data_IF_629993165823
#
_entry.id   IF_629993165823
#
_cell.length_a   1.000
_cell.length_b   1.000
_cell.length_c   1.000
_cell.angle_alpha   90.00
_cell.angle_beta   90.00
_cell.angle_gamma   90.00
#
_symmetry.space_group_name_H-M   'P 1'
#
loop_
_entity.id
_entity.type
_entity.pdbx_description
1 polymer ?
#
# COMPACT_ATOMS: atom_id res chain seq x y z
N UNK A 1 -77.94 -12.95 21.51
CA UNK A 1 -77.17 -13.61 21.41
C UNK A 1 -76.14 -12.91 20.19
N UNK A 2 -75.02 -12.78 20.83
CA UNK A 2 -74.00 -13.64 20.60
C UNK A 2 -72.95 -13.16 19.26
N UNK A 3 -71.75 -13.22 18.45
CA UNK A 3 -70.86 -12.55 19.30
C UNK A 3 -69.81 -12.24 17.94
N UNK A 4 -69.17 -11.14 18.32
CA UNK A 4 -67.72 -10.88 18.38
C UNK A 4 -66.70 -11.29 16.87
N UNK A 5 -65.68 -10.25 16.72
CA UNK A 5 -64.28 -10.02 15.87
C UNK A 5 -64.37 -11.22 14.37
N UNK A 6 -63.41 -11.05 13.79
CA UNK A 6 -61.73 -10.24 13.58
C UNK A 6 -61.50 -9.71 12.35
N UNK A 7 -61.23 -7.63 13.10
CA UNK A 7 -60.02 -7.55 12.33
C UNK A 7 -58.95 -8.14 12.02
N UNK A 8 -58.77 -7.96 10.76
CA UNK A 8 -57.36 -8.37 10.14
C UNK A 8 -56.56 -7.35 10.27
N UNK A 9 -55.86 -6.48 10.87
CA UNK A 9 -54.66 -5.81 10.74
C UNK A 9 -53.42 -6.46 9.93
N UNK A 10 -53.31 -6.58 8.83
CA UNK A 10 -51.93 -6.89 8.43
C UNK A 10 -51.07 -6.14 8.52
N UNK A 11 -50.12 -5.79 9.44
CA UNK A 11 -48.98 -5.31 10.03
C UNK A 11 -48.03 -5.56 9.05
N UNK A 12 -47.65 -4.39 8.19
CA UNK A 12 -46.04 -4.10 7.63
C UNK A 12 -45.34 -3.61 8.61
N UNK A 13 -44.60 -4.78 8.96
CA UNK A 13 -43.36 -4.79 9.99
C UNK A 13 -42.07 -4.21 8.86
N UNK A 14 -42.09 -2.82 8.74
CA UNK A 14 -41.18 -2.89 7.90
C UNK A 14 -39.88 -2.80 9.42
N UNK A 15 -39.22 -4.02 8.72
CA UNK A 15 -37.22 -4.16 8.88
C UNK A 15 -36.98 -3.26 8.38
N UNK A 16 -36.60 -1.65 9.19
CA UNK A 16 -35.55 -1.01 8.54
C UNK A 16 -33.99 -1.35 9.05
N UNK A 17 -33.65 -2.27 7.90
CA UNK A 17 -32.25 -2.27 8.06
C UNK A 17 -31.81 -0.97 8.54
N UNK A 18 -31.29 -0.71 9.42
CA UNK A 18 -30.04 0.19 10.19
C UNK A 18 -28.79 -0.02 9.20
N UNK A 19 -28.72 0.38 8.01
CA UNK A 19 -27.69 0.33 7.48
C UNK A 19 -26.96 1.38 8.73
N UNK A 20 -25.53 0.75 9.48
CA UNK A 20 -24.85 1.13 10.35
C UNK A 20 -23.83 1.94 8.74
N UNK A 21 -24.56 2.80 8.48
CA UNK A 21 -23.44 3.68 7.72
C UNK A 21 -22.46 3.99 8.72
N UNK A 22 -21.15 2.88 9.11
CA UNK A 22 -20.05 3.27 9.36
C UNK A 22 -19.23 4.25 8.33
N UNK A 23 -19.64 5.57 8.61
CA UNK A 23 -18.29 6.91 7.87
C UNK A 23 -17.28 6.20 8.37
N UNK A 24 -16.33 4.86 7.37
CA UNK A 24 -14.82 4.97 7.75
C UNK A 24 -14.46 5.96 6.54
N UNK A 25 -13.77 6.92 6.67
CA UNK A 25 -13.39 7.67 5.50
C UNK A 25 -12.05 6.75 5.20
N UNK A 26 -12.30 7.01 4.00
CA UNK A 26 -11.17 6.03 2.98
C UNK A 26 -9.72 6.84 2.77
N UNK A 27 -8.67 6.20 2.34
CA UNK A 27 -7.72 7.48 2.29
C UNK A 27 -6.99 6.42 1.26
N UNK A 28 -7.74 6.50 0.16
CA UNK A 28 -7.16 5.34 -1.25
C UNK A 28 -5.97 5.47 -1.80
N UNK A 29 -5.13 6.35 -1.35
CA UNK A 29 -4.04 6.96 -2.68
C UNK A 29 -3.12 7.65 -1.43
N UNK A 30 -1.44 7.96 -2.06
CA UNK A 30 -0.56 8.47 -1.10
C UNK A 30 -1.15 10.10 -0.69
N UNK A 31 -2.14 10.80 -1.85
CA UNK A 31 -2.56 12.29 -0.93
C UNK A 31 -3.87 11.89 -0.59
N UNK A 32 -4.55 10.56 -0.12
CA UNK A 32 -6.27 10.93 -0.30
C UNK A 32 -7.04 10.72 -0.65
N UNK A 33 -8.06 10.51 -0.57
CA UNK A 33 -9.32 10.66 -1.66
C UNK A 33 -9.80 11.57 -2.95
N UNK A 34 -9.05 12.85 -2.31
CA UNK A 34 -8.94 13.99 -4.04
C UNK A 34 -7.65 14.28 -4.27
N UNK A 35 -6.75 13.30 -3.62
CA UNK A 35 -5.54 13.81 -4.49
C UNK A 35 -4.63 15.14 -3.41
N UNK A 36 -4.88 15.70 -2.44
CA UNK A 36 -4.62 17.23 -1.92
C UNK A 36 -3.81 16.73 -1.03
N UNK A 37 -3.98 16.15 0.04
CA UNK A 37 -3.44 15.47 1.29
C UNK A 37 -4.09 16.01 2.69
N UNK A 38 -5.40 16.53 2.28
CA UNK A 38 -6.36 17.07 3.28
C UNK A 38 -7.01 16.12 3.57
N UNK A 39 -6.98 15.84 5.29
CA UNK A 39 -8.62 15.17 6.00
C UNK A 39 -8.73 16.20 6.42
N UNK A 40 -10.45 15.78 6.80
CA UNK A 40 -11.79 16.78 7.20
C UNK A 40 -12.05 16.20 8.31
N UNK A 41 -10.92 15.32 8.98
CA UNK A 41 -11.11 15.06 10.41
C UNK A 41 -11.25 15.89 11.52
N UNK A 42 -12.77 15.78 12.27
CA UNK A 42 -12.10 16.82 13.84
C UNK A 42 -11.90 16.57 14.52
N UNK A 43 -11.57 17.08 15.99
CA UNK A 43 -11.09 17.13 17.28
C UNK A 43 -10.13 15.77 17.49
N UNK A 44 -9.33 16.16 16.41
CA UNK A 44 -7.60 15.34 16.16
C UNK A 44 -7.20 15.22 17.03
N UNK A 45 -6.30 14.36 18.09
CA UNK A 45 -5.54 14.85 19.30
C UNK A 45 -4.02 15.45 18.64
N UNK A 46 -4.12 16.32 19.73
CA UNK A 46 -2.78 17.51 19.23
C UNK A 46 -2.10 17.44 20.13
N UNK A 47 -1.70 16.59 20.69
CA UNK A 47 -0.28 15.68 21.44
C UNK A 47 -0.27 14.45 21.51
N UNK A 48 1.01 13.86 21.08
CA UNK A 48 1.39 12.32 21.17
C UNK A 48 2.42 12.49 21.81
N UNK A 49 2.49 11.07 22.55
CA UNK A 49 3.69 10.32 22.77
C UNK A 49 3.98 9.01 22.22
N UNK A 50 4.78 8.13 22.33
CA UNK A 50 4.95 6.73 22.56
C UNK A 50 3.65 5.92 22.90
N UNK A 51 2.91 6.31 24.04
CA UNK A 51 2.03 5.95 25.29
C UNK A 51 0.73 6.80 25.37
N UNK A 52 0.83 7.92 24.72
CA UNK A 52 -0.22 8.75 24.76
C UNK A 52 -0.89 8.99 23.55
N UNK A 53 -2.26 9.26 23.18
CA UNK A 53 -3.00 9.18 22.46
C UNK A 53 -2.73 8.34 21.18
N UNK A 54 -2.28 7.44 21.35
CA UNK A 54 -1.78 5.92 20.64
C UNK A 54 -2.90 4.94 20.70
N UNK A 55 -4.24 5.17 20.02
CA UNK A 55 -4.83 3.86 19.69
C UNK A 55 -4.71 2.39 20.00
N UNK A 56 -3.65 2.03 19.19
CA UNK A 56 -2.82 0.88 18.88
C UNK A 56 -1.38 0.60 18.14
N UNK A 57 -0.81 0.37 18.36
CA UNK A 57 0.71 -0.04 17.58
C UNK A 57 0.87 -1.37 17.29
N UNK A 58 1.30 -1.37 16.04
CA UNK A 58 1.79 -3.05 15.52
C UNK A 58 3.03 -2.82 15.15
N UNK A 59 4.00 -3.62 15.54
CA UNK A 59 5.18 -3.71 14.95
C UNK A 59 5.09 -4.63 13.22
N UNK A 60 5.60 -3.79 12.48
CA UNK A 60 5.35 -3.97 10.80
C UNK A 60 6.56 -4.98 10.37
N UNK A 61 6.54 -6.04 9.69
CA UNK A 61 7.72 -6.61 9.48
C UNK A 61 8.30 -6.49 7.80
N UNK A 62 9.75 -6.31 7.81
CA UNK A 62 10.65 -5.84 7.09
C UNK A 62 10.76 -4.12 7.16
N UNK A 63 11.03 -3.28 5.90
CA UNK A 63 11.27 -2.13 6.29
C UNK A 63 10.69 -0.86 4.85
N UNK A 64 9.74 0.11 4.67
CA UNK A 64 9.41 0.74 4.22
C UNK A 64 8.47 2.20 4.10
N UNK A 65 8.66 2.87 3.18
CA UNK A 65 8.78 4.31 3.43
C UNK A 65 7.00 5.08 3.22
N UNK A 66 6.37 3.64 2.74
CA UNK A 66 5.16 3.96 2.07
C UNK A 66 4.03 4.45 2.73
N UNK A 67 3.30 5.07 2.63
CA UNK A 67 2.21 5.68 3.10
C UNK A 67 1.09 4.55 3.42
N UNK A 68 0.12 4.35 4.44
CA UNK A 68 -0.97 3.43 4.29
C UNK A 68 -2.05 4.20 3.30
N UNK A 69 -2.57 3.34 3.01
CA UNK A 69 -3.95 3.46 2.67
C UNK A 69 -4.95 2.72 3.22
N UNK A 70 -6.06 3.12 3.21
CA UNK A 70 -6.79 2.82 4.31
C UNK A 70 -8.59 2.78 2.79
N UNK A 71 -9.03 1.38 3.17
CA UNK A 71 -10.73 1.19 2.43
C UNK A 71 -11.33 0.33 3.37
N UNK A 72 -12.77 1.02 4.10
CA UNK A 72 -13.52 0.68 5.30
C UNK A 72 -12.32 0.51 6.25
N UNK A 73 -12.14 -1.21 6.79
CA UNK A 73 -11.64 -1.45 7.97
C UNK A 73 -10.32 -2.19 7.90
N UNK A 74 -9.89 -1.65 6.97
CA UNK A 74 -8.67 -2.35 6.34
C UNK A 74 -7.32 -0.88 5.61
N UNK A 75 -6.37 -1.27 6.27
CA UNK A 75 -5.50 -0.74 6.34
C UNK A 75 -3.71 -1.64 5.55
N UNK A 76 -3.66 -0.66 4.46
CA UNK A 76 -2.49 -1.87 3.97
C UNK A 76 -1.67 -0.51 3.38
N UNK A 77 -0.25 -1.39 3.54
CA UNK A 77 1.51 -0.69 3.55
C UNK A 77 2.12 -1.70 2.93
N UNK A 78 2.81 -1.08 1.64
CA UNK A 78 4.10 -2.10 1.35
C UNK A 78 5.60 -1.86 2.02
N UNK A 79 5.72 -3.12 2.38
CA UNK A 79 7.09 -2.82 3.02
C UNK A 79 8.11 -4.35 2.17
N UNK A 80 9.44 -4.31 2.31
CA UNK A 80 10.60 -4.93 1.77
C UNK A 80 11.31 -5.49 2.59
N UNK A 81 11.84 -6.93 2.94
CA UNK A 81 13.05 -7.60 3.47
C UNK A 81 14.25 -7.74 2.43
N UNK A 82 15.15 -7.86 3.66
CA UNK A 82 16.25 -7.73 2.25
C UNK A 82 17.15 -9.13 2.75
N UNK A 83 17.72 -9.81 1.91
CA UNK A 83 18.43 -10.90 1.54
C UNK A 83 19.84 -10.31 1.60
N UNK A 84 21.07 -10.09 2.59
CA UNK A 84 22.13 -9.17 2.37
C UNK A 84 23.30 -9.66 1.30
N UNK A 85 23.73 -9.27 0.32
CA UNK A 85 25.05 -9.67 -0.15
C UNK A 85 26.16 -9.99 0.26
N UNK A 86 27.10 -10.57 0.07
CA UNK A 86 28.42 -10.54 1.17
C UNK A 86 29.41 -9.30 0.83
N UNK A 87 29.65 -9.01 2.35
CA UNK A 87 30.41 -7.73 2.34
C UNK A 87 31.67 -7.48 1.10
N UNK A 88 32.08 -8.40 0.27
CA UNK A 88 32.90 -8.77 -1.10
C UNK A 88 32.45 -8.12 -2.02
N UNK A 89 30.74 -8.76 -2.49
CA UNK A 89 29.73 -8.23 -3.54
C UNK A 89 29.31 -6.82 -3.33
N UNK A 90 29.01 -5.82 -1.52
CA UNK A 90 28.88 -4.92 -1.48
C UNK A 90 29.84 -3.78 -1.67
N UNK A 91 30.91 -4.51 -1.08
CA UNK A 91 31.93 -3.73 -2.13
C UNK A 91 32.91 -3.19 -3.06
N UNK A 92 32.55 -4.15 -3.81
CA UNK A 92 32.51 -4.10 -5.55
C UNK A 92 31.69 -3.24 -6.07
N UNK A 93 30.10 -3.99 -5.64
CA UNK A 93 28.79 -2.67 -6.27
C UNK A 93 29.31 -1.30 -5.85
N UNK A 94 29.77 -0.77 -4.22
CA UNK A 94 29.80 0.75 -4.43
C UNK A 94 31.47 0.83 -4.90
N UNK A 95 32.42 0.35 -5.53
CA UNK A 95 33.06 0.73 -5.89
C UNK A 95 33.11 1.06 -7.49
N UNK A 96 32.00 0.44 -8.19
CA UNK A 96 31.00 0.53 -9.37
C UNK A 96 30.12 1.88 -9.39
N UNK A 97 29.76 2.09 -8.70
CA UNK A 97 28.70 3.43 -8.44
C UNK A 97 29.37 4.42 -8.21
N UNK A 98 28.51 5.16 -9.59
CA UNK A 98 28.90 6.75 -9.72
C UNK A 98 28.38 7.52 -8.63
N UNK A 99 27.55 7.03 -7.22
CA UNK A 99 26.65 7.45 -6.38
C UNK A 99 27.65 7.72 -5.04
N UNK A 100 27.39 9.23 -4.78
CA UNK A 100 28.37 9.30 -3.72
C UNK A 100 27.79 9.00 -2.12
N UNK A 101 26.60 9.41 -2.18
CA UNK A 101 25.96 9.08 -1.05
C UNK A 101 25.72 7.59 -0.61
N UNK A 102 25.68 7.57 0.77
CA UNK A 102 26.00 5.97 1.66
C UNK A 102 25.09 5.14 0.54
N UNK A 103 25.32 4.16 0.14
CA UNK A 103 24.66 3.15 -0.39
C UNK A 103 24.55 1.76 0.26
N UNK A 104 23.11 1.30 -0.22
CA UNK A 104 22.75 -0.28 0.68
C UNK A 104 22.85 -1.24 -0.53
N UNK A 105 23.14 -2.43 -0.53
CA UNK A 105 23.05 -3.66 -1.82
C UNK A 105 22.47 -4.79 -1.06
N UNK A 106 21.58 -5.72 -2.02
CA UNK A 106 21.12 -6.69 -1.43
C UNK A 106 21.42 -7.77 -2.45
N UNK A 107 21.47 -8.93 -2.16
CA UNK A 107 22.08 -10.01 -3.12
C UNK A 107 20.38 -10.34 -3.33
N UNK A 108 19.01 -10.55 -2.83
CA UNK A 108 17.48 -10.53 -3.07
C UNK A 108 16.81 -9.59 -1.96
N UNK A 109 15.37 -8.94 -2.79
CA UNK A 109 14.79 -8.28 -1.83
C UNK A 109 13.54 -8.91 -2.01
N UNK A 110 12.82 -9.22 -0.86
CA UNK A 110 11.05 -9.64 -0.53
C UNK A 110 10.57 -8.36 -1.05
N UNK A 111 9.48 -8.11 -1.51
CA UNK A 111 8.61 -6.87 -1.79
C UNK A 111 7.07 -7.44 -1.31
N UNK A 112 6.64 -6.43 -0.40
CA UNK A 112 5.09 -7.56 -0.10
C UNK A 112 4.15 -6.03 0.14
N UNK A 113 2.93 -6.63 0.50
CA UNK A 113 1.64 -5.85 0.60
C UNK A 113 1.26 -7.03 2.14
N UNK A 114 1.47 -5.91 3.19
CA UNK A 114 0.94 -5.73 4.63
C UNK A 114 -0.36 -5.80 4.96
N UNK A 115 -1.57 -6.51 5.08
CA UNK A 115 -2.92 -5.71 5.52
C UNK A 115 -2.99 -5.83 7.10
N UNK A 116 -3.85 -4.89 7.98
CA UNK A 116 -3.99 -4.64 8.75
C UNK A 116 -5.04 -4.28 9.17
N UNK A 117 -6.17 -4.66 10.60
CA UNK A 117 -7.08 -4.04 10.92
C UNK A 117 -7.24 -3.10 11.69
N UNK A 118 -7.88 -2.03 10.74
CA UNK A 118 -7.89 -0.26 11.21
C UNK A 118 -8.60 -0.70 12.95
N UNK A 119 -9.13 -1.62 13.31
CA UNK A 119 -9.72 -1.25 14.62
C UNK A 119 -8.70 -1.55 15.57
N UNK A 120 -7.98 -2.24 15.24
CA UNK A 120 -6.95 -3.13 17.00
C UNK A 120 -5.59 -3.38 15.90
N UNK A 121 -5.33 -2.51 15.01
CA UNK A 121 -3.70 -2.55 14.43
C UNK A 121 -3.57 -4.07 13.78
N UNK A 122 -4.22 -4.88 14.29
CA UNK A 122 -3.66 -6.48 14.13
C UNK A 122 -3.06 -7.01 12.56
N UNK A 123 -2.18 -7.11 12.21
CA UNK A 123 -1.93 -7.90 11.49
C UNK A 123 -2.62 -8.91 10.92
N UNK A 124 -3.02 -9.22 9.77
CA UNK A 124 -3.89 -10.20 9.06
C UNK A 124 -3.45 -10.57 7.72
N UNK A 125 -3.05 -10.10 7.20
CA UNK A 125 -1.55 -10.72 5.94
C UNK A 125 -0.75 -10.32 5.62
N UNK A 126 0.46 -10.83 5.55
CA UNK A 126 1.66 -10.78 4.78
C UNK A 126 1.73 -11.39 3.27
N UNK A 127 1.47 -10.62 2.63
CA UNK A 127 1.46 -11.14 1.23
C UNK A 127 2.61 -10.78 -0.20
N UNK A 128 3.66 -11.85 -0.17
CA UNK A 128 5.14 -11.19 -1.37
C UNK A 128 3.90 -11.40 -2.51
N UNK A 129 4.68 -10.23 -2.94
CA UNK A 129 4.15 -9.45 -4.48
C UNK A 129 5.18 -9.66 -5.59
N UNK A 130 6.57 -9.18 -5.13
CA UNK A 130 7.66 -9.45 -6.21
C UNK A 130 8.77 -9.76 -4.57
N UNK A 131 10.35 -10.49 -5.97
CA UNK A 131 11.28 -10.68 -5.15
C UNK A 131 12.66 -10.81 -6.22
N UNK A 132 12.75 -9.39 -6.63
CA UNK A 132 14.03 -9.42 -7.80
C UNK A 132 15.43 -9.92 -6.70
N UNK A 133 15.91 -10.96 -7.64
CA UNK A 133 16.88 -10.98 -7.34
C UNK A 133 17.96 -9.79 -7.95
N UNK A 134 19.05 -9.73 -7.52
CA UNK A 134 20.84 -8.50 -7.76
C UNK A 134 19.53 -7.31 -7.78
N UNK A 135 19.08 -6.56 -6.65
CA UNK A 135 18.19 -5.73 -6.85
C UNK A 135 19.38 -4.34 -6.96
N UNK A 136 18.74 -3.46 -7.70
CA UNK A 136 19.82 -2.14 -8.01
C UNK A 136 20.56 -1.62 -6.42
N UNK A 137 20.95 -0.87 -6.37
CA UNK A 137 21.27 -0.39 -5.01
C UNK A 137 20.80 1.04 -4.76
N UNK A 138 20.27 1.08 -3.47
CA UNK A 138 19.56 2.04 -3.28
C UNK A 138 20.42 3.24 -1.98
N UNK A 139 19.89 3.96 -1.85
CA UNK A 139 20.15 5.24 -0.84
C UNK A 139 20.08 4.67 0.37
N UNK A 140 21.31 4.83 1.54
CA UNK A 140 21.20 4.26 2.95
C UNK A 140 19.41 4.40 3.72
N UNK A 141 19.15 5.60 3.25
CA UNK A 141 17.86 6.30 4.14
C UNK A 141 16.66 6.30 3.14
N UNK A 142 17.01 5.12 1.41
CA UNK A 142 15.55 5.10 1.02
C UNK A 142 15.10 3.34 1.51
N UNK A 143 13.95 3.03 0.84
CA UNK A 143 13.65 1.33 1.03
C UNK A 143 13.05 1.27 -0.03
N UNK A 144 12.96 -0.19 -0.59
CA UNK A 144 12.74 -0.69 -2.06
C UNK A 144 11.06 -0.78 -2.20
N UNK A 145 10.25 -0.40 -1.02
CA UNK A 145 9.03 -0.10 -0.87
C UNK A 145 8.42 1.28 -0.21
N UNK A 146 9.07 2.45 -0.56
CA UNK A 146 9.24 3.66 -0.76
C UNK A 146 7.74 3.89 -1.15
N UNK A 147 7.63 3.85 -2.62
CA UNK A 147 5.94 4.30 -2.98
C UNK A 147 5.30 3.61 -2.34
N UNK A 148 3.82 4.40 -1.86
CA UNK A 148 2.70 4.25 -1.50
C UNK A 148 1.81 3.16 -2.32
N UNK A 149 1.18 2.05 -1.71
CA UNK A 149 0.22 1.84 -3.15
C UNK A 149 -1.06 2.51 -3.63
N UNK A 150 -1.71 2.30 -3.97
CA UNK A 150 -3.24 2.53 -4.08
C UNK A 150 -4.52 1.36 -4.42
N UNK A 151 -5.67 1.77 -3.66
CA UNK A 151 -6.18 1.20 -3.24
C UNK A 151 -7.72 1.06 -3.91
N UNK A 152 -8.32 0.42 -4.68
CA UNK A 152 -10.24 0.43 -4.75
C UNK A 152 -10.33 -0.90 -4.41
N UNK A 153 -11.86 -0.64 -4.59
CA UNK A 153 -12.59 -1.83 -4.18
C UNK A 153 -12.20 -3.56 -4.78
N UNK A 154 -11.71 -4.09 -3.80
CA UNK A 154 -11.35 -5.55 -4.48
C UNK A 154 -9.64 -5.56 -4.90
N UNK A 155 -9.25 -4.63 -5.35
CA UNK A 155 -7.69 -4.50 -5.84
C UNK A 155 -6.92 -3.39 -4.84
N UNK A 156 -5.51 -4.34 -4.63
CA UNK A 156 -4.63 -3.53 -4.20
C UNK A 156 -3.65 -3.21 -5.05
N UNK A 157 -2.80 -2.34 -6.18
CA UNK A 157 -2.07 -1.88 -6.55
C UNK A 157 -0.32 -1.36 -5.64
N UNK A 158 0.32 -2.21 -6.02
CA UNK A 158 1.99 -1.91 -5.50
C UNK A 158 2.82 -1.52 -6.43
N UNK A 159 3.68 -0.47 -6.47
CA UNK A 159 4.84 -0.20 -6.98
C UNK A 159 5.97 -0.13 -6.15
N UNK A 160 6.91 -1.03 -7.10
CA UNK A 160 8.15 -0.81 -6.43
C UNK A 160 9.55 -0.15 -7.18
N UNK A 161 9.30 0.59 -7.66
CA UNK A 161 10.35 1.18 -8.95
C UNK A 161 10.46 -0.01 -9.83
N UNK A 162 11.95 0.22 -10.93
CA UNK A 162 12.41 -0.31 -11.40
C UNK A 162 12.35 -2.30 -11.64
N UNK A 163 12.14 -2.34 -10.31
CA UNK A 163 11.54 -4.07 -9.59
C UNK A 163 10.15 -4.37 -9.91
N UNK A 164 9.51 -3.16 -10.58
CA UNK A 164 7.85 -3.76 -10.89
C UNK A 164 6.91 -3.22 -10.09
N UNK A 165 5.87 -3.26 -10.67
CA UNK A 165 4.37 -3.81 -10.29
C UNK A 165 3.41 -4.54 -9.36
N UNK A 166 2.71 -5.02 -9.18
CA UNK A 166 1.53 -5.89 -9.15
C UNK A 166 0.61 -5.49 -8.24
N UNK A 167 -0.92 -6.54 -8.52
CA UNK A 167 -1.79 -6.12 -7.93
C UNK A 167 -2.29 -7.68 -7.33
N UNK A 168 -2.86 -6.77 -6.41
CA UNK A 168 -3.26 -8.26 -5.16
C UNK A 168 -5.02 -7.97 -4.87
N UNK A 169 -5.30 -9.51 -5.03
CA UNK A 169 -7.10 -9.17 -4.46
C UNK A 169 -6.99 -8.69 -3.36
N UNK A 170 -7.80 -7.94 -2.88
CA UNK A 170 -8.11 -7.49 -1.25
C UNK A 170 -8.80 -8.42 -0.57
N UNK A 171 -9.99 -8.68 -0.96
CA UNK A 171 -10.61 -9.89 -0.47
C UNK A 171 -9.59 -11.07 -0.14
N UNK A 172 -9.18 -11.90 -1.02
CA UNK A 172 -8.19 -13.39 -1.30
C UNK A 172 -6.69 -12.80 -0.43
N UNK A 173 -6.64 -12.24 -1.01
CA UNK A 173 -5.04 -11.25 -0.74
C UNK A 173 -3.92 -12.79 -1.47
N UNK A 174 -4.66 -13.07 -2.46
CA UNK A 174 -4.06 -13.03 -3.86
C UNK A 174 -3.87 -12.24 -4.47
N UNK A 175 -2.07 -12.77 -5.46
CA UNK A 175 -1.99 -12.15 -6.17
C UNK A 175 -2.84 -11.95 -7.59
N UNK A 176 -2.74 -11.27 -8.28
CA UNK A 176 -3.81 -11.02 -9.49
C UNK A 176 -2.93 -10.73 -10.69
N UNK A 177 -1.86 -9.83 -10.89
CA UNK A 177 -0.86 -10.09 -12.31
C UNK A 177 0.07 -9.31 -11.31
N UNK A 178 1.37 -9.43 -11.96
CA UNK A 178 2.68 -8.67 -11.84
C UNK A 178 3.25 -8.20 -13.14
N UNK A 179 3.58 -7.10 -13.57
CA UNK A 179 4.16 -6.19 -14.47
C UNK A 179 6.00 -6.13 -13.64
N UNK A 180 6.89 -6.34 -14.02
CA UNK A 180 8.44 -6.30 -14.27
C UNK A 180 9.20 -5.44 -15.64
N UNK A 181 8.47 -5.06 -16.51
CA UNK A 181 8.64 -4.71 -17.97
C UNK A 181 9.80 -3.42 -17.67
N UNK A 182 9.28 -2.77 -16.63
CA UNK A 182 9.72 -1.32 -16.43
C UNK A 182 11.19 -1.49 -15.80
N UNK A 183 12.27 -0.67 -16.81
CA UNK A 183 13.44 -0.44 -16.30
C UNK A 183 14.03 0.81 -16.59
N UNK A 184 14.36 1.36 -15.27
CA UNK A 184 15.07 2.55 -14.90
C UNK A 184 16.19 2.39 -14.14
N UNK A 185 16.79 3.42 -14.24
CA UNK A 185 18.12 3.69 -13.16
C UNK A 185 18.11 4.17 -12.26
N UNK A 186 17.24 3.95 -11.07
CA UNK A 186 16.78 4.77 -9.92
C UNK A 186 17.75 6.17 -9.54
N UNK A 187 18.96 5.39 -9.15
CA UNK A 187 20.45 5.66 -8.37
C UNK A 187 20.37 5.43 -7.00
N UNK A 188 18.99 6.31 -6.62
CA UNK A 188 19.05 6.41 -5.19
C UNK A 188 18.00 5.24 -4.73
N UNK A 189 17.26 5.07 -5.49
CA UNK A 189 15.79 3.98 -5.25
C UNK A 189 14.86 4.69 -5.63
N UNK A 190 13.32 3.65 -5.31
CA UNK A 190 11.94 4.01 -5.77
C UNK A 190 11.70 5.19 -5.07
N UNK A 191 10.56 6.17 -5.24
CA UNK A 191 9.82 7.24 -5.07
C UNK A 191 8.39 7.57 -5.66
N UNK A 192 8.25 7.12 -6.81
CA UNK A 192 6.88 7.39 -7.19
C UNK A 192 5.86 6.32 -6.73
N UNK A 193 5.17 7.26 -6.53
CA UNK A 193 3.60 6.28 -6.18
C UNK A 193 2.27 6.98 -7.05
N UNK A 194 1.63 5.40 -7.34
CA UNK A 194 0.95 5.12 -8.57
C UNK A 194 0.02 5.99 -8.26
N UNK A 195 -1.26 6.54 -9.58
CA UNK A 195 -2.08 6.89 -9.07
C UNK A 195 -3.41 6.02 -10.25
N UNK A 196 -4.54 5.97 -9.89
CA UNK A 196 -5.53 5.88 -10.41
C UNK A 196 -6.22 6.76 -11.68
N UNK A 197 -6.66 6.20 -13.07
CA UNK A 197 -7.57 7.11 -13.89
C UNK A 197 -7.95 6.39 -15.07
N UNK A 198 -9.31 5.69 -14.24
CA UNK A 198 -9.80 5.13 -15.50
C UNK A 198 -9.37 3.57 -15.27
N UNK A 199 -8.94 3.02 -16.65
CA UNK A 199 -8.40 1.56 -16.94
C UNK A 199 -6.96 2.10 -16.40
N UNK A 200 -6.18 3.32 -15.96
CA UNK A 200 -4.55 2.76 -15.89
C UNK A 200 -4.04 3.31 -14.38
N UNK A 201 -3.11 2.51 -14.65
CA UNK A 201 -2.33 2.42 -13.24
C UNK A 201 -1.07 3.38 -13.48
N UNK A 202 -0.55 4.68 -13.20
CA UNK A 202 0.04 5.65 -13.63
C UNK A 202 0.70 5.89 -12.68
N UNK A 203 2.47 5.85 -13.03
CA UNK A 203 3.16 6.64 -12.63
C UNK A 203 4.84 6.91 -13.27
N UNK A 204 5.15 7.90 -12.51
CA UNK A 204 7.03 8.52 -12.52
C UNK A 204 7.97 7.35 -12.89
N UNK A 205 8.26 7.38 -14.16
CA UNK A 205 9.87 6.68 -13.94
C UNK A 205 10.78 8.02 -14.21
N UNK A 206 11.55 8.16 -13.43
CA UNK A 206 12.57 9.13 -12.97
C UNK A 206 13.60 8.48 -13.05
N UNK A 207 13.95 8.20 -13.96
CA UNK A 207 15.53 7.25 -13.37
C UNK A 207 16.84 8.50 -14.16
N UNK A 208 18.06 8.16 -13.64
CA UNK A 208 19.56 8.70 -14.36
C UNK A 208 19.56 8.32 -15.47
N UNK A 209 18.74 7.11 -16.53
CA UNK A 209 19.27 6.70 -17.69
C UNK A 209 18.20 7.21 -18.77
N UNK A 210 16.93 7.26 -18.02
CA UNK A 210 16.01 7.83 -19.20
C UNK A 210 14.13 8.19 -18.07
N UNK A 211 13.71 9.20 -18.61
CA UNK A 211 12.84 9.67 -18.14
C UNK A 211 11.33 9.65 -18.93
N UNK A 212 10.41 9.31 -18.06
CA UNK A 212 8.90 9.36 -18.73
C UNK A 212 8.03 9.17 -17.49
N UNK A 213 6.59 8.62 -18.27
CA UNK A 213 5.19 8.88 -17.49
C UNK A 213 4.93 7.21 -18.21
N UNK A 214 4.57 6.40 -17.07
CA UNK A 214 4.21 4.92 -17.71
C UNK A 214 2.69 5.11 -17.09
N UNK A 215 1.80 4.24 -18.13
CA UNK A 215 0.42 3.78 -17.82
C UNK A 215 0.10 2.75 -18.12
N UNK A 216 0.11 1.85 -17.25
CA UNK A 216 -0.09 0.32 -17.85
C UNK A 216 -1.71 0.12 -17.05
N UNK A 217 -2.21 -0.85 -17.83
CA UNK A 217 -3.66 -1.11 -17.92
C UNK A 217 -3.75 -2.23 -16.13
N UNK A 218 -4.38 -1.59 -15.39
CA UNK A 218 -4.48 -1.94 -14.44
C UNK A 218 -5.36 -3.60 -14.13
N UNK A 219 -5.94 -3.92 -15.14
CA UNK A 219 -6.38 -4.95 -15.18
C UNK A 219 -6.12 -6.27 -15.96
N UNK A 220 -4.61 -6.12 -16.50
CA UNK A 220 -3.49 -6.85 -16.48
C UNK A 220 -1.67 -6.66 -16.69
#
# INVERSE_FOLDING_TARGET
MWNLFQRLLFGLTWVACLSTALGNESWPEWRGPLGQGVAEAKNVPVNWSEDKHVAWRTEIPGRGWSTPVVLGNRIWVTTASHIPCSEEEAARRRKLSTNSMPMQFAASVRLRAIELDRTNGKLLRDIPVLQPDDPQGIHADNSYATPSPVIEQNRLYCHFGCHGCGCVDTQTGKLVWTNTDTYIEHENGPGSSPILWNDLLIFHCDGTDRQFIMAVNKNT
#
